data_IF_844475818554
#
_entry.id   IF_844475818554
#
_cell.length_a   1.000
_cell.length_b   1.000
_cell.length_c   1.000
_cell.angle_alpha   90.00
_cell.angle_beta   90.00
_cell.angle_gamma   90.00
#
_symmetry.space_group_name_H-M   'P 1'
#
loop_
_entity.id
_entity.type
_entity.pdbx_description
1 polymer ?
#
# COMPACT_ATOMS: atom_id res chain seq x y z
N UNK A 1 -55.06 35.81 -19.11
CA UNK A 1 -53.94 36.67 -19.92
C UNK A 1 -52.41 35.69 -19.80
N UNK A 2 -52.41 34.29 -20.20
CA UNK A 2 -50.75 33.82 -19.87
C UNK A 2 -49.88 34.34 -20.20
N UNK A 3 -49.31 34.26 -19.48
CA UNK A 3 -47.80 34.62 -19.74
C UNK A 3 -46.98 32.81 -18.95
N UNK A 4 -46.08 32.08 -20.26
CA UNK A 4 -45.36 31.17 -20.27
C UNK A 4 -44.10 31.99 -20.26
N UNK A 5 -43.60 31.12 -18.96
CA UNK A 5 -42.38 31.63 -18.55
C UNK A 5 -41.44 30.83 -19.00
N UNK A 6 -40.94 30.83 -20.55
CA UNK A 6 -39.52 30.11 -20.98
C UNK A 6 -37.78 30.10 -20.33
N UNK A 7 -37.73 29.12 -19.26
CA UNK A 7 -36.75 29.13 -18.17
C UNK A 7 -36.11 28.32 -19.67
N UNK A 8 -35.04 29.28 -20.49
CA UNK A 8 -33.44 28.57 -21.15
C UNK A 8 -32.65 27.80 -20.10
N UNK A 9 -32.54 26.55 -20.44
CA UNK A 9 -31.28 25.30 -19.99
C UNK A 9 -30.41 25.55 -20.90
N UNK A 10 -29.42 26.31 -20.35
CA UNK A 10 -27.63 26.46 -21.33
C UNK A 10 -27.09 25.38 -20.40
N UNK A 11 -26.93 24.04 -21.06
CA UNK A 11 -25.69 23.43 -20.84
C UNK A 11 -24.22 24.41 -21.16
N UNK A 12 -23.89 23.90 -20.00
CA UNK A 12 -22.43 23.90 -19.21
C UNK A 12 -21.44 22.80 -19.98
N UNK A 13 -20.74 22.73 -21.20
CA UNK A 13 -19.65 21.67 -21.31
C UNK A 13 -18.27 22.58 -20.60
N UNK A 14 -18.29 21.77 -19.13
CA UNK A 14 -16.81 21.57 -18.40
C UNK A 14 -16.02 20.94 -19.01
N UNK A 15 -14.81 21.35 -19.91
CA UNK A 15 -14.33 20.39 -20.24
C UNK A 15 -13.15 19.67 -18.62
N UNK A 16 -13.15 18.80 -18.44
CA UNK A 16 -12.53 17.97 -17.20
C UNK A 16 -11.07 18.13 -18.01
N UNK A 17 -10.18 19.25 -17.65
CA UNK A 17 -8.99 19.21 -17.85
C UNK A 17 -8.21 18.34 -17.14
N UNK A 18 -7.52 17.09 -16.89
CA UNK A 18 -7.10 16.49 -15.69
C UNK A 18 -5.89 16.94 -15.53
N UNK A 19 -5.79 17.70 -14.55
CA UNK A 19 -5.15 18.29 -13.33
C UNK A 19 -4.09 17.32 -13.21
N UNK A 20 -2.70 17.28 -13.51
CA UNK A 20 -1.18 16.83 -13.04
C UNK A 20 -1.16 16.84 -11.83
N UNK A 21 -1.24 16.01 -10.76
CA UNK A 21 -0.77 15.57 -9.92
C UNK A 21 0.89 16.67 -8.84
N UNK A 22 0.57 18.11 -9.11
CA UNK A 22 1.03 18.99 -8.74
C UNK A 22 0.81 18.95 -6.92
N UNK A 23 1.76 18.16 -6.10
CA UNK A 23 2.25 18.60 -4.96
C UNK A 23 2.82 19.63 -4.35
N UNK A 24 1.86 20.81 -3.61
CA UNK A 24 1.95 22.32 -4.09
C UNK A 24 3.06 22.72 -3.65
N UNK A 25 3.37 24.05 -4.47
CA UNK A 25 4.72 24.93 -4.25
C UNK A 25 4.22 25.45 -2.53
N UNK A 26 5.13 24.83 -2.15
CA UNK A 26 5.51 25.62 -0.29
C UNK A 26 6.39 24.51 0.38
N UNK A 27 7.61 25.17 -0.27
CA UNK A 27 8.81 24.86 0.46
C UNK A 27 9.21 23.81 1.18
N UNK A 28 8.85 22.68 1.60
CA UNK A 28 9.26 21.60 2.12
C UNK A 28 10.53 21.19 1.60
N UNK A 29 11.46 21.48 1.80
CA UNK A 29 12.99 20.33 1.14
C UNK A 29 13.31 19.10 1.64
N UNK A 30 12.34 18.84 1.71
CA UNK A 30 12.21 16.97 2.47
C UNK A 30 11.38 15.92 2.23
N UNK A 31 10.93 15.87 1.22
CA UNK A 31 10.02 14.93 1.03
C UNK A 31 10.51 13.68 0.97
N UNK A 32 10.50 13.06 1.95
CA UNK A 32 10.73 11.06 2.37
C UNK A 32 11.08 10.45 1.20
N UNK A 33 12.34 10.11 1.26
CA UNK A 33 13.42 9.33 0.75
C UNK A 33 12.85 8.29 0.10
N UNK A 34 11.41 7.52 0.98
CA UNK A 34 11.19 6.15 0.13
C UNK A 34 10.15 6.99 -0.05
N UNK A 35 9.35 6.35 -1.39
CA UNK A 35 7.83 6.08 -1.68
C UNK A 35 7.13 4.84 -0.99
N UNK A 36 6.28 4.83 -0.16
CA UNK A 36 5.97 3.96 0.28
C UNK A 36 4.68 2.91 -0.96
N UNK A 37 4.62 1.89 -0.84
CA UNK A 37 3.79 1.40 -1.53
C UNK A 37 3.03 0.40 -1.34
N UNK A 38 2.95 0.33 0.55
CA UNK A 38 2.26 -0.41 0.90
C UNK A 38 2.58 0.33 2.56
N UNK A 39 1.47 -0.27 3.80
CA UNK A 39 1.42 0.11 5.01
C UNK A 39 1.99 -1.54 5.57
N UNK A 40 2.46 -1.76 6.67
CA UNK A 40 2.96 -2.67 7.55
C UNK A 40 1.91 -3.09 9.04
N UNK A 41 1.40 -4.03 9.12
CA UNK A 41 0.04 -3.76 10.31
C UNK A 41 1.10 -4.49 11.16
N UNK A 42 0.66 -4.13 12.53
CA UNK A 42 1.30 -5.53 13.37
C UNK A 42 0.33 -6.12 14.30
N UNK A 43 0.76 -7.23 14.38
CA UNK A 43 -0.44 -7.92 15.28
C UNK A 43 -0.72 -7.35 16.91
N UNK A 44 -1.66 -7.66 17.38
CA UNK A 44 -1.76 -7.66 18.79
C UNK A 44 -0.53 -8.79 18.99
N UNK A 45 -0.10 -8.22 20.36
CA UNK A 45 0.45 -9.40 21.23
C UNK A 45 -0.63 -10.15 21.89
N UNK A 46 0.07 -12.21 21.70
CA UNK A 46 -0.25 -12.79 21.81
C UNK A 46 -0.17 -13.07 23.87
N UNK A 47 -1.00 -14.37 24.35
CA UNK A 47 -0.34 -14.44 25.90
C UNK A 47 0.87 -15.10 26.30
N UNK A 48 1.81 -15.20 25.14
CA UNK A 48 3.28 -15.19 24.66
C UNK A 48 3.96 -13.96 24.44
N UNK A 49 3.29 -13.05 24.10
CA UNK A 49 3.93 -11.82 24.40
C UNK A 49 4.81 -11.43 23.41
N UNK A 50 4.34 -12.24 22.04
CA UNK A 50 4.96 -11.78 20.59
C UNK A 50 4.00 -11.54 19.66
N UNK A 51 4.58 -10.90 18.52
CA UNK A 51 3.88 -10.05 17.58
C UNK A 51 4.76 -10.51 15.87
N UNK A 52 3.35 -10.26 15.28
CA UNK A 52 3.96 -10.16 13.79
C UNK A 52 3.66 -9.30 12.44
N UNK A 53 4.22 -8.93 11.63
CA UNK A 53 4.35 -7.54 10.96
C UNK A 53 3.19 -8.52 9.76
N UNK A 54 2.33 -7.66 8.98
CA UNK A 54 2.08 -8.29 8.01
C UNK A 54 1.68 -6.87 7.06
N UNK A 55 2.44 -7.02 6.03
CA UNK A 55 2.47 -5.71 4.75
C UNK A 55 1.26 -6.00 3.95
N UNK A 56 0.32 -4.37 3.48
CA UNK A 56 -0.48 -4.64 2.95
C UNK A 56 -0.41 -3.64 1.35
N UNK A 57 -0.24 -4.29 0.88
CA UNK A 57 -0.01 -3.24 -0.69
C UNK A 57 -1.18 -2.31 -0.76
N UNK A 58 -1.10 -0.95 -1.11
CA UNK A 58 -1.76 0.06 -1.35
C UNK A 58 -2.52 -0.07 -3.12
N UNK A 59 -1.87 -1.25 -3.98
CA UNK A 59 -2.48 -1.58 -5.04
C UNK A 59 -4.00 -2.60 -4.81
N UNK A 60 -4.11 -3.14 -3.50
CA UNK A 60 -5.15 -3.68 -2.94
C UNK A 60 -5.98 -2.94 -2.40
N UNK A 61 -5.49 -1.73 -1.74
CA UNK A 61 -6.74 -1.32 -1.10
C UNK A 61 -7.14 -0.05 -2.49
N UNK A 62 -8.70 -0.50 -3.09
CA UNK A 62 -9.33 0.45 -3.94
C UNK A 62 -10.53 0.06 -3.81
N UNK A 63 -10.84 1.24 -4.12
CA UNK A 63 -13.04 1.52 -4.48
C UNK A 63 -13.22 0.52 -4.87
N UNK A 64 -12.63 -0.39 -5.90
CA UNK A 64 -13.58 -1.75 -7.11
C UNK A 64 -12.27 -2.96 -6.51
N UNK A 65 -11.97 -3.56 -5.73
CA UNK A 65 -11.06 -4.91 -5.63
C UNK A 65 -11.84 -6.13 -6.71
N UNK A 66 -10.63 -6.10 -7.19
CA UNK A 66 -10.62 -7.47 -8.38
C UNK A 66 -11.45 -8.72 -7.39
N UNK A 67 -10.43 -9.15 -6.83
CA UNK A 67 -10.55 -10.52 -5.81
C UNK A 67 -11.56 -10.25 -4.90
N UNK A 68 -12.27 -11.43 -4.56
CA UNK A 68 -13.45 -11.55 -3.40
C UNK A 68 -13.03 -12.08 -2.10
N UNK A 69 -11.69 -12.57 -2.29
CA UNK A 69 -10.83 -12.49 -0.87
C UNK A 69 -9.26 -12.10 -1.05
N UNK A 70 -8.69 -11.48 -0.13
CA UNK A 70 -7.12 -11.18 -0.11
C UNK A 70 -6.37 -11.70 0.93
N UNK A 71 -5.72 -12.17 0.83
CA UNK A 71 -4.60 -12.91 2.03
C UNK A 71 -3.10 -12.59 2.11
N UNK A 72 -2.71 -12.31 3.35
CA UNK A 72 -1.29 -11.97 3.44
C UNK A 72 -1.08 -13.06 4.58
N UNK A 73 0.09 -13.20 4.44
CA UNK A 73 1.56 -13.84 5.43
C UNK A 73 2.07 -12.81 6.21
N UNK A 74 2.23 -13.54 7.41
CA UNK A 74 3.10 -12.33 8.36
C UNK A 74 4.27 -13.09 8.55
N UNK A 75 5.48 -11.60 8.41
CA UNK A 75 7.01 -11.77 8.86
C UNK A 75 7.22 -12.79 9.73
N UNK A 76 8.24 -13.48 9.84
CA UNK A 76 8.77 -14.36 10.42
C UNK A 76 8.78 -14.29 11.86
N UNK A 77 8.48 -14.87 12.78
CA UNK A 77 8.83 -14.10 14.49
C UNK A 77 8.90 -15.33 15.47
N UNK A 78 9.63 -15.42 15.97
CA UNK A 78 9.92 -16.60 16.53
C UNK A 78 9.57 -18.14 16.22
N UNK A 79 10.04 -18.12 15.15
CA UNK A 79 10.08 -18.98 14.12
C UNK A 79 9.50 -19.91 13.26
N UNK A 80 7.77 -19.29 13.52
CA UNK A 80 6.91 -19.07 12.42
C UNK A 80 5.99 -18.11 11.79
N UNK A 81 4.40 -18.11 11.21
CA UNK A 81 4.01 -17.38 10.38
C UNK A 81 2.61 -17.50 10.33
N UNK A 82 2.17 -16.21 10.60
CA UNK A 82 0.30 -16.56 10.08
C UNK A 82 -0.21 -16.35 8.94
N UNK A 83 -1.04 -16.03 8.30
CA UNK A 83 -2.28 -15.90 7.25
C UNK A 83 -3.86 -15.09 8.06
N UNK A 84 -3.27 -14.14 7.39
CA UNK A 84 -4.62 -13.41 7.44
C UNK A 84 -5.48 -13.06 6.34
N UNK A 85 -6.63 -13.13 6.11
CA UNK A 85 -7.62 -13.01 5.29
C UNK A 85 -8.60 -11.19 5.30
N UNK A 86 -8.75 -11.40 4.72
CA UNK A 86 -9.77 -9.52 3.84
C UNK A 86 -10.62 -10.53 3.04
N UNK A 87 -11.99 -10.28 3.09
CA UNK A 87 -12.77 -9.78 2.04
C UNK A 87 -12.82 -8.73 1.08
N UNK A 88 -13.38 -9.07 0.11
CA UNK A 88 -13.56 -7.66 -0.99
C UNK A 88 -14.20 -6.60 -0.56
N UNK A 89 -15.37 -6.77 0.37
CA UNK A 89 -16.11 -5.05 1.20
C UNK A 89 -15.20 -5.17 2.61
N UNK A 90 -14.15 -6.05 3.08
CA UNK A 90 -13.81 -5.27 4.40
C UNK A 90 -12.05 -4.45 3.56
N UNK A 91 -12.06 -4.39 1.95
CA UNK A 91 -11.20 -3.93 1.50
C UNK A 91 -11.41 -2.39 0.94
N UNK A 92 -12.87 -2.24 0.72
CA UNK A 92 -13.50 -1.54 0.57
C UNK A 92 -13.43 -0.81 1.79
N UNK A 93 -14.22 -1.24 2.75
CA UNK A 93 -14.24 -0.67 4.30
C UNK A 93 -12.56 -0.20 4.53
N UNK A 94 -11.73 -0.58 4.54
CA UNK A 94 -10.62 -0.05 4.70
C UNK A 94 -10.01 1.52 3.53
N UNK A 95 -10.89 1.03 2.74
CA UNK A 95 -10.57 2.52 1.44
C UNK A 95 -11.52 3.59 1.81
N UNK A 96 -12.28 3.24 2.67
CA UNK A 96 -13.14 4.46 2.81
C UNK A 96 -13.47 4.68 4.49
N UNK A 97 -11.96 4.20 5.05
CA UNK A 97 -11.41 4.59 6.41
C UNK A 97 -11.82 4.03 7.82
N UNK A 98 -12.01 3.11 7.49
CA UNK A 98 -12.63 2.05 8.33
C UNK A 98 -12.18 1.07 9.32
N UNK A 99 -12.12 0.84 10.08
CA UNK A 99 -11.04 0.09 11.44
C UNK A 99 -12.04 -1.42 10.53
N UNK A 100 -10.55 -2.32 10.31
CA UNK A 100 -10.93 -3.97 10.03
C UNK A 100 -10.39 -4.78 11.12
N UNK A 101 -11.35 -5.18 11.87
CA UNK A 101 -10.47 -5.90 13.34
C UNK A 101 -10.69 -7.86 12.52
N UNK A 102 -9.77 -8.55 12.79
CA UNK A 102 -9.44 -10.00 12.35
C UNK A 102 -8.36 -10.71 12.63
N UNK A 103 -8.62 -12.08 12.82
CA UNK A 103 -7.66 -13.62 13.67
C UNK A 103 -7.61 -14.29 12.25
N UNK A 104 -6.08 -14.20 12.51
CA UNK A 104 -5.17 -15.22 11.64
C UNK A 104 -5.86 -16.55 11.99
N UNK A 105 -4.92 -17.35 10.57
CA UNK A 105 -5.06 -18.94 10.44
C UNK A 105 -4.07 -19.25 12.06
N UNK A 106 -4.22 -20.45 12.62
CA UNK A 106 -3.41 -21.15 13.37
C UNK A 106 -1.52 -21.15 12.43
N UNK A 107 -0.44 -21.24 12.81
CA UNK A 107 0.61 -20.90 12.35
C UNK A 107 0.95 -22.08 11.79
N UNK A 108 2.07 -22.06 10.78
CA UNK A 108 2.52 -23.12 10.16
C UNK A 108 3.36 -23.68 11.20
N UNK A 109 3.52 -23.71 12.01
CA UNK A 109 4.52 -24.89 13.07
C UNK A 109 3.86 -25.80 13.60
N UNK A 110 2.59 -25.64 13.31
CA UNK A 110 1.47 -26.08 13.88
C UNK A 110 1.68 -26.34 15.94
N UNK A 111 1.72 -25.21 16.14
CA UNK A 111 1.55 -24.88 17.81
C UNK A 111 0.63 -24.10 17.58
N UNK A 112 -0.64 -24.56 18.10
CA UNK A 112 -2.01 -24.26 17.92
C UNK A 112 -1.72 -22.72 19.05
N UNK A 113 -2.04 -21.25 17.75
CA UNK A 113 -2.34 -20.76 18.41
C UNK A 113 -2.84 -18.92 17.58
N UNK A 114 -3.45 -18.27 17.90
CA UNK A 114 -3.73 -16.94 16.79
C UNK A 114 -3.40 -15.85 17.37
N UNK A 115 -3.37 -14.48 16.32
CA UNK A 115 -2.98 -13.19 16.81
C UNK A 115 -4.58 -12.76 16.49
N UNK A 116 -4.84 -11.28 16.65
CA UNK A 116 -5.83 -10.43 16.26
C UNK A 116 -4.47 -9.02 15.47
N UNK A 117 -5.45 -8.12 14.22
CA UNK A 117 -5.16 -7.70 13.76
C UNK A 117 -5.78 -6.53 13.88
N UNK A 118 -5.91 -5.21 14.19
CA UNK A 118 -6.18 -4.42 14.06
C UNK A 118 -5.62 -2.98 12.82
N UNK A 119 -6.33 -3.15 11.51
CA UNK A 119 -5.91 -2.38 10.66
C UNK A 119 -7.07 -1.27 10.36
N UNK A 120 -5.83 -0.29 11.02
CA UNK A 120 -7.05 1.38 10.99
C UNK A 120 -7.27 1.57 9.33
N UNK A 121 -8.12 1.99 8.66
CA UNK A 121 -7.83 2.48 7.13
C UNK A 121 -7.92 4.09 6.95
N UNK A 122 -7.90 4.67 8.10
CA UNK A 122 -7.53 6.33 8.12
C UNK A 122 -5.82 5.88 7.26
N UNK A 123 -5.31 5.20 9.00
CA UNK A 123 -3.70 4.92 8.78
C UNK A 123 -2.76 4.57 7.46
N UNK A 124 -3.68 3.21 6.28
CA UNK A 124 -3.43 3.20 5.34
C UNK A 124 -3.82 4.15 4.47
N UNK A 125 -4.60 4.94 4.44
CA UNK A 125 -5.05 6.10 3.56
C UNK A 125 -4.02 7.67 3.78
N UNK A 126 -3.48 7.05 4.64
CA UNK A 126 -2.27 8.46 5.23
C UNK A 126 -1.03 7.86 4.24
N UNK A 127 -0.60 6.45 4.97
CA UNK A 127 0.15 5.83 3.87
C UNK A 127 0.64 5.91 2.56
N UNK A 128 -0.54 6.01 1.79
CA UNK A 128 -1.16 5.49 0.11
C UNK A 128 -0.91 7.17 0.18
N UNK A 129 -1.56 8.40 0.64
CA UNK A 129 -1.85 9.61 -0.03
C UNK A 129 -0.92 11.07 0.36
N UNK A 130 -0.51 10.22 1.27
CA UNK A 130 -0.12 11.40 2.44
C UNK A 130 1.53 11.28 2.58
N UNK A 131 1.71 10.38 3.22
CA UNK A 131 2.99 10.02 3.88
C UNK A 131 4.21 10.41 2.70
N UNK A 132 4.29 10.28 1.89
CA UNK A 132 5.16 10.44 0.49
C UNK A 132 5.76 11.91 0.22
N UNK A 133 4.67 13.35 0.68
CA UNK A 133 4.84 14.29 1.39
C UNK A 133 4.79 15.05 2.73
N UNK A 134 4.20 14.05 3.44
CA UNK A 134 4.55 14.50 4.64
C UNK A 134 4.54 13.46 5.92
N UNK A 135 5.71 13.55 6.31
CA UNK A 135 6.12 13.23 7.46
C UNK A 135 4.93 12.30 8.91
N UNK A 136 4.88 11.23 9.50
CA UNK A 136 3.77 11.41 10.68
C UNK A 136 3.56 12.06 11.50
N UNK A 137 4.71 12.79 11.73
CA UNK A 137 4.69 14.37 12.31
C UNK A 137 3.96 15.14 12.54
N UNK A 138 3.05 15.03 10.64
CA UNK A 138 1.76 15.90 10.18
C UNK A 138 1.00 16.07 9.77
N UNK A 139 -0.27 15.14 10.46
CA UNK A 139 -1.53 14.98 10.42
C UNK A 139 -2.06 15.48 11.38
N UNK A 140 -2.43 16.54 10.29
CA UNK A 140 -3.62 17.98 11.41
C UNK A 140 -3.40 19.25 10.58
N UNK A 141 -2.66 19.74 9.69
CA UNK A 141 -2.13 21.08 9.47
C UNK A 141 -2.79 21.55 7.85
N UNK A 142 -2.64 21.16 6.60
CA UNK A 142 -3.22 22.08 5.70
C UNK A 142 -3.82 20.88 4.68
N UNK A 143 -4.89 21.45 3.94
CA UNK A 143 -5.98 20.63 2.85
C UNK A 143 -4.62 19.95 1.82
N UNK A 144 -4.24 18.66 2.06
CA UNK A 144 -3.60 17.95 0.99
C UNK A 144 -4.81 18.22 -0.70
N UNK A 145 -3.82 18.22 -1.64
CA UNK A 145 -4.90 18.23 -2.94
C UNK A 145 -5.28 16.86 -3.48
N UNK A 146 -5.93 15.91 -2.59
CA UNK A 146 -6.13 14.32 -2.65
C UNK A 146 -7.74 14.46 -2.20
N UNK A 147 -8.44 14.44 -2.96
CA UNK A 147 -10.38 14.16 -3.26
C UNK A 147 -10.60 13.36 -2.73
N UNK A 148 -10.40 13.24 -1.14
CA UNK A 148 -11.04 12.75 -0.29
C UNK A 148 -12.95 12.51 0.16
N UNK A 149 -13.16 11.76 -0.13
CA UNK A 149 -14.80 11.76 0.79
C UNK A 149 -14.74 12.40 2.27
N UNK A 150 -15.53 12.96 2.45
CA UNK A 150 -16.00 12.99 4.53
C UNK A 150 -15.48 12.10 4.92
N UNK A 151 -15.99 10.47 4.91
CA UNK A 151 -15.45 9.52 5.98
C UNK A 151 -13.80 9.24 5.93
N UNK A 152 -13.38 9.20 4.43
CA UNK A 152 -12.10 9.62 4.69
C UNK A 152 -11.07 10.68 5.27
N UNK A 153 -11.64 11.84 5.09
CA UNK A 153 -11.24 12.67 5.74
C UNK A 153 -11.41 12.71 7.32
N UNK A 154 -12.26 12.39 7.72
CA UNK A 154 -12.45 11.69 9.44
C UNK A 154 -11.18 10.79 9.71
N UNK A 155 -11.06 9.89 9.25
CA UNK A 155 -10.48 8.72 9.35
C UNK A 155 -9.25 8.94 9.50
N UNK A 156 -8.69 9.72 8.42
CA UNK A 156 -7.34 10.10 8.58
C UNK A 156 -6.89 10.87 9.63
N UNK A 157 -7.58 12.14 10.13
CA UNK A 157 -7.89 12.93 11.19
C UNK A 157 -7.98 12.14 12.61
N UNK A 158 -8.64 11.03 12.56
CA UNK A 158 -8.67 10.45 13.68
C UNK A 158 -9.36 8.67 13.24
N UNK A 159 -7.80 8.17 13.15
CA UNK A 159 -8.25 6.74 13.13
C UNK A 159 -8.69 5.32 14.15
N UNK A 160 -8.42 5.67 15.22
CA UNK A 160 -8.49 5.31 16.42
C UNK A 160 -10.26 5.47 16.45
N UNK A 161 -10.31 6.54 16.15
CA UNK A 161 -12.12 6.69 15.67
C UNK A 161 -12.87 5.90 14.41
N UNK A 162 -12.36 6.41 13.57
CA UNK A 162 -12.95 5.37 12.84
C UNK A 162 -14.46 4.47 13.12
N UNK A 163 -15.17 4.42 12.35
CA UNK A 163 -16.25 3.10 12.55
C UNK A 163 -15.80 1.36 12.16
N UNK A 164 -15.89 0.69 12.97
CA UNK A 164 -15.35 -0.55 12.83
C UNK A 164 -16.60 -1.52 11.49
N UNK A 165 -15.97 -1.86 10.45
CA UNK A 165 -16.33 -2.52 9.66
C UNK A 165 -17.19 -3.53 10.80
N UNK A 166 -18.47 -4.25 9.96
CA UNK A 166 -19.50 -4.88 10.64
C UNK A 166 -19.08 -6.15 9.18
N UNK A 167 -18.48 -5.77 8.21
CA UNK A 167 -18.51 -6.76 7.47
C UNK A 167 -17.90 -7.89 7.63
N UNK A 168 -18.17 -9.70 7.50
CA UNK A 168 -17.60 -10.95 7.81
C UNK A 168 -16.30 -10.90 7.73
N UNK A 169 -15.69 -11.31 7.94
CA UNK A 169 -14.04 -11.85 8.49
C UNK A 169 -13.95 -12.76 7.33
N UNK A 170 -13.38 -13.20 6.46
CA UNK A 170 -13.21 -14.16 5.58
C UNK A 170 -11.92 -15.02 6.28
N UNK A 171 -12.15 -16.40 5.99
CA UNK A 171 -11.54 -17.82 6.81
C UNK A 171 -10.07 -17.62 6.25
N UNK A 172 -9.09 -17.30 7.14
CA UNK A 172 -7.41 -17.21 6.40
C UNK A 172 -7.17 -18.97 5.70
N UNK A 173 -6.79 -19.23 4.87
CA UNK A 173 -6.17 -20.33 4.65
C UNK A 173 -4.29 -20.21 5.50
N UNK A 174 -4.63 -21.45 6.34
CA UNK A 174 -2.90 -21.74 6.80
C UNK A 174 -2.11 -22.02 5.87
N UNK A 175 -2.54 -22.55 4.85
CA UNK A 175 -1.71 -23.41 3.76
C UNK A 175 -1.91 -22.22 2.63
N UNK A 176 -2.18 -20.92 2.64
CA UNK A 176 -1.78 -20.16 1.55
C UNK A 176 -0.44 -19.77 1.59
N UNK A 177 0.17 -20.16 0.61
CA UNK A 177 1.29 -19.97 0.15
C UNK A 177 0.45 -18.36 -0.56
N UNK A 178 1.73 -17.71 -0.67
CA UNK A 178 1.47 -16.41 -1.77
C UNK A 178 1.69 -17.03 -3.00
N UNK A 179 0.82 -16.78 -3.72
CA UNK A 179 0.21 -17.43 -5.00
C UNK A 179 0.73 -17.01 -6.12
N UNK A 180 2.01 -16.41 -6.28
CA UNK A 180 2.67 -15.58 -7.32
C UNK A 180 2.40 -14.21 -7.39
N UNK A 181 2.51 -13.46 -6.41
CA UNK A 181 4.37 -13.12 -6.22
C UNK A 181 4.75 -14.28 -5.75
N UNK A 182 5.71 -15.01 -6.48
CA UNK A 182 6.95 -15.66 -6.09
C UNK A 182 7.42 -14.60 -4.71
N UNK A 183 7.81 -15.59 -4.02
CA UNK A 183 8.75 -14.67 -3.06
C UNK A 183 9.40 -14.25 -3.88
N UNK A 184 9.87 -13.31 -4.39
CA UNK A 184 10.50 -12.25 -5.29
C UNK A 184 11.85 -11.98 -4.28
N UNK A 185 12.60 -13.00 -4.65
CA UNK A 185 14.18 -12.87 -3.94
C UNK A 185 14.60 -11.80 -4.87
N UNK A 186 14.59 -10.37 -4.22
CA UNK A 186 14.88 -8.97 -4.63
C UNK A 186 16.62 -9.43 -4.70
N UNK A 187 17.00 -10.57 -4.50
CA UNK A 187 18.78 -10.96 -4.35
C UNK A 187 18.77 -11.61 -5.83
N UNK A 188 18.02 -12.48 -5.81
CA UNK A 188 18.51 -13.14 -7.58
C UNK A 188 17.81 -12.50 -8.38
N UNK A 189 16.61 -11.46 -8.24
CA UNK A 189 16.22 -10.81 -9.20
C UNK A 189 17.07 -9.61 -9.74
N UNK A 190 18.21 -8.72 -8.95
CA UNK A 190 18.92 -7.93 -8.66
C UNK A 190 20.09 -8.49 -9.25
N UNK A 191 20.63 -10.04 -9.10
CA UNK A 191 21.70 -10.92 -9.39
C UNK A 191 21.56 -11.14 -10.96
N UNK A 192 20.28 -11.55 -11.31
CA UNK A 192 19.81 -12.14 -12.84
C UNK A 192 19.93 -10.76 -14.10
N UNK A 193 19.19 -9.48 -12.76
CA UNK A 193 19.11 -8.48 -14.48
C UNK A 193 19.62 -7.49 -14.15
N UNK A 194 20.92 -6.88 -13.14
CA UNK A 194 21.41 -5.71 -12.52
C UNK A 194 22.72 -5.70 -12.50
N UNK A 195 23.34 -6.90 -12.16
CA UNK A 195 24.74 -7.34 -11.45
C UNK A 195 25.27 -6.91 -12.48
N UNK A 196 25.15 -7.78 -13.66
CA UNK A 196 26.52 -7.58 -14.35
C UNK A 196 26.76 -5.66 -15.10
N UNK A 197 25.90 -4.99 -14.96
CA UNK A 197 26.43 -3.47 -14.87
C UNK A 197 26.36 -2.65 -14.05
N UNK A 198 26.11 -3.31 -12.63
CA UNK A 198 25.63 -2.31 -11.47
C UNK A 198 26.55 -2.92 -10.02
N UNK A 199 27.56 -3.59 -10.70
CA UNK A 199 28.40 -4.79 -9.67
C UNK A 199 27.51 -5.55 -8.55
N UNK A 200 28.06 -6.49 -8.12
CA UNK A 200 26.87 -7.51 -6.92
C UNK A 200 26.45 -7.13 -5.95
N UNK A 201 25.45 -7.69 -5.71
CA UNK A 201 24.60 -6.48 -4.48
C UNK A 201 25.07 -5.87 -3.42
N UNK A 202 26.24 -7.09 -2.49
CA UNK A 202 26.86 -6.51 -1.86
C UNK A 202 27.98 -4.74 -1.76
N UNK A 203 28.30 -4.99 -2.85
CA UNK A 203 29.36 -3.80 -3.71
C UNK A 203 28.14 -3.06 -4.62
N UNK A 204 27.03 -2.92 -4.99
CA UNK A 204 26.76 -2.52 -6.14
C UNK A 204 26.85 -0.77 -5.96
N UNK A 205 26.90 -0.55 -6.60
CA UNK A 205 26.83 0.89 -7.17
C UNK A 205 25.61 1.77 -7.02
N UNK A 206 24.43 1.30 -6.97
CA UNK A 206 23.29 1.74 -6.80
C UNK A 206 22.58 1.22 -5.55
N UNK A 207 22.87 1.08 -4.74
CA UNK A 207 22.46 1.17 -3.37
C UNK A 207 21.55 2.21 -2.72
N UNK A 208 20.63 1.86 -1.86
CA UNK A 208 19.76 2.68 -1.49
C UNK A 208 18.51 3.83 -2.53
N UNK A 209 18.51 2.91 -3.71
CA UNK A 209 17.17 3.52 -4.80
C UNK A 209 16.02 2.78 -4.41
N UNK A 210 14.91 3.98 -4.38
CA UNK A 210 13.99 3.11 -4.31
C UNK A 210 12.88 2.93 -5.89
N UNK A 211 11.57 2.12 -5.41
CA UNK A 211 11.44 1.49 -6.45
C UNK A 211 10.95 2.39 -7.74
N UNK A 212 10.56 3.88 -7.08
CA UNK A 212 10.11 4.69 -8.36
C UNK A 212 11.61 5.06 -9.13
N UNK A 213 12.82 5.16 -8.56
CA UNK A 213 14.03 5.82 -9.33
C UNK A 213 14.11 4.63 -10.17
N UNK A 214 14.12 3.54 -9.49
CA UNK A 214 14.50 2.06 -10.60
C UNK A 214 13.37 2.03 -11.77
N UNK A 215 12.58 2.20 -11.39
CA UNK A 215 11.60 2.38 -12.59
C UNK A 215 11.74 3.28 -13.43
N UNK A 216 11.59 4.47 -13.15
CA UNK A 216 11.95 5.71 -13.96
C UNK A 216 13.40 5.51 -14.91
N UNK A 217 14.45 5.21 -14.24
CA UNK A 217 15.65 4.70 -14.85
C UNK A 217 14.96 3.65 -16.05
N UNK A 218 14.95 2.45 -16.17
CA UNK A 218 14.40 1.65 -16.39
C UNK A 218 13.67 2.57 -17.98
N UNK A 219 12.77 2.56 -17.76
CA UNK A 219 11.27 3.63 -18.22
C UNK A 219 11.88 4.80 -19.59
N UNK A 220 13.17 5.46 -18.82
CA UNK A 220 14.11 6.38 -19.27
C UNK A 220 15.02 5.39 -20.12
N UNK A 221 15.26 4.70 -20.23
CA UNK A 221 16.55 3.38 -20.87
C UNK A 221 18.04 4.37 -20.18
N UNK A 222 18.18 5.03 -18.63
CA UNK A 222 19.10 5.29 -18.69
C UNK A 222 19.61 4.58 -18.62
N UNK A 223 21.14 4.60 -19.23
CA UNK A 223 22.74 3.96 -19.61
C UNK A 223 21.87 2.61 -19.80
N UNK A 224 21.15 2.43 -20.54
CA UNK A 224 20.70 1.35 -21.43
C UNK A 224 19.93 0.60 -21.22
N UNK A 225 18.77 0.45 -20.06
CA UNK A 225 18.42 -0.10 -19.47
C UNK A 225 16.83 -0.47 -19.84
N UNK A 226 16.89 0.03 -21.66
CA UNK A 226 15.61 -0.75 -21.99
C UNK A 226 14.94 -2.30 -22.05
N UNK A 227 15.85 -3.20 -22.07
CA UNK A 227 16.00 -4.51 -21.95
C UNK A 227 15.24 -5.06 -20.55
N UNK A 228 15.26 -4.47 -19.80
CA UNK A 228 14.30 -4.51 -18.47
C UNK A 228 12.75 -4.35 -18.37
N UNK A 229 12.55 -3.70 -19.68
CA UNK A 229 11.08 -3.15 -19.66
C UNK A 229 10.00 -3.67 -19.12
N UNK A 230 10.54 -5.25 -19.40
CA UNK A 230 9.26 -6.74 -19.05
C UNK A 230 9.53 -6.81 -17.91
N UNK A 231 10.23 -6.53 -16.39
CA UNK A 231 10.11 -6.20 -15.29
C UNK A 231 8.66 -5.76 -14.47
N UNK A 232 7.90 -6.59 -13.99
CA UNK A 232 6.40 -6.15 -13.26
C UNK A 232 6.99 -5.40 -12.26
N UNK A 233 6.02 -4.57 -11.75
CA UNK A 233 6.47 -4.28 -10.60
C UNK A 233 6.63 -4.11 -9.15
N UNK A 234 5.91 -5.53 -9.32
CA UNK A 234 6.31 -6.21 -8.43
C UNK A 234 7.73 -7.25 -7.91
N UNK A 235 7.97 -6.93 -9.40
CA UNK A 235 9.58 -7.35 -9.40
C UNK A 235 10.56 -6.12 -9.15
N UNK A 236 10.92 -4.79 -9.37
CA UNK A 236 11.00 -3.90 -9.09
C UNK A 236 11.20 -3.62 -7.71
N UNK A 237 9.91 -3.37 -7.04
CA UNK A 237 9.96 -3.26 -5.46
C UNK A 237 10.65 -4.23 -5.23
N UNK A 238 10.84 -5.77 -5.66
CA UNK A 238 11.34 -6.91 -4.58
C UNK A 238 13.06 -6.17 -5.10
N UNK A 239 13.56 -6.14 -5.89
CA UNK A 239 14.82 -5.75 -6.05
C UNK A 239 15.34 -3.88 -5.35
N UNK A 240 13.78 -3.45 -5.28
CA UNK A 240 14.54 -2.19 -4.47
C UNK A 240 14.41 -2.08 -2.93
N UNK A 241 13.62 -3.14 -2.20
CA UNK A 241 14.14 -3.64 -1.15
C UNK A 241 15.37 -4.30 -1.23
N UNK A 242 15.68 -5.25 -1.78
CA UNK A 242 17.45 -5.65 -1.49
C UNK A 242 18.47 -4.94 -1.20
N UNK A 243 18.17 -3.59 -2.23
CA UNK A 243 18.85 -2.24 -2.51
C UNK A 243 19.31 -1.66 -1.24
N UNK A 244 18.68 -1.89 -0.17
CA UNK A 244 18.56 -1.31 1.31
C UNK A 244 19.66 -1.60 2.34
N UNK A 245 20.37 -0.82 2.73
CA UNK A 245 21.62 -1.18 3.67
C UNK A 245 21.27 -0.97 5.15
#
# INVERSE_FOLDING_TARGET
MNYINKTLVIFYLVAVAALEFGCGEGNEAKAPAVLLTASTVASQADATAHTHMVTIPFTDVSVSPVSDTFQYRSSISDGHTHVIALTKQQVIDINNGMRVVLTSSVPNSGTSHTHTWGIQGGDLLYDKNCFNCHSYSKRGGNPMNVAFNPSQIFAVKNPAGAPLSTSPAATPDPNYVLSSGVSLDGVALYAANCASCHNQLATSTKLNRSFLQIKTAITSNSGGMASLGALSDAQIQAIAAALIK
#
